data_IF_308393432939
#
_entry.id   IF_308393432939
#
_cell.length_a   1.000
_cell.length_b   1.000
_cell.length_c   1.000
_cell.angle_alpha   90.00
_cell.angle_beta   90.00
_cell.angle_gamma   90.00
#
_symmetry.space_group_name_H-M   'P 1'
#
loop_
_entity.id
_entity.type
_entity.pdbx_description
1 polymer ?
#
# COMPACT_ATOMS: atom_id res chain seq x y z
N UNK A 1 -21.36 -9.03 14.15
CA UNK A 1 -21.18 -7.94 13.49
C UNK A 1 -19.85 -7.75 13.21
N UNK A 2 -19.14 -8.23 12.08
CA UNK A 2 -17.96 -7.99 11.48
C UNK A 2 -17.77 -6.89 10.93
N UNK A 3 -17.67 -5.78 11.69
CA UNK A 3 -17.02 -4.76 10.80
C UNK A 3 -16.20 -4.68 10.29
N UNK A 4 -15.99 -4.34 8.81
CA UNK A 4 -15.20 -4.53 7.64
C UNK A 4 -13.83 -3.62 7.61
N UNK A 5 -12.93 -4.33 8.52
CA UNK A 5 -11.79 -3.40 9.24
C UNK A 5 -10.86 -3.27 8.16
N UNK A 6 -11.14 -3.60 6.90
CA UNK A 6 -9.72 -3.50 5.93
C UNK A 6 -10.67 -2.37 5.44
N UNK A 7 -11.36 -1.74 5.39
CA UNK A 7 -11.39 0.27 5.19
C UNK A 7 -11.26 0.98 6.13
N UNK A 8 -10.74 0.59 7.22
CA UNK A 8 -11.29 1.95 8.32
C UNK A 8 -9.63 2.77 7.82
N UNK A 9 -8.97 2.30 7.68
CA UNK A 9 -7.54 2.77 7.18
C UNK A 9 -7.41 3.61 5.81
N UNK A 10 -8.19 3.04 4.99
CA UNK A 10 -8.30 3.62 3.78
C UNK A 10 -8.13 5.76 3.74
N UNK A 11 -9.06 6.30 4.84
CA UNK A 11 -8.94 7.69 4.75
C UNK A 11 -7.72 8.65 4.67
N UNK A 12 -7.02 7.78 5.84
CA UNK A 12 -5.95 8.16 6.58
C UNK A 12 -4.96 8.06 5.15
N UNK A 13 -4.82 6.68 4.19
CA UNK A 13 -3.68 6.93 3.84
C UNK A 13 -3.73 7.14 2.24
N UNK A 14 -5.29 7.46 1.63
CA UNK A 14 -5.49 7.78 0.58
C UNK A 14 -5.25 9.22 -0.02
N UNK A 15 -5.22 9.78 0.79
CA UNK A 15 -4.15 11.07 0.16
C UNK A 15 -3.00 11.34 -0.17
N UNK A 16 -2.44 10.23 0.88
CA UNK A 16 -0.72 10.26 0.52
C UNK A 16 -0.42 9.31 -0.69
N UNK A 17 -1.02 7.94 -0.88
CA UNK A 17 -1.14 7.11 -2.21
C UNK A 17 -1.35 7.88 -3.57
N UNK A 18 -2.07 8.58 -3.92
CA UNK A 18 -1.99 9.49 -5.26
C UNK A 18 -0.49 10.09 -5.11
N UNK A 19 -0.14 10.74 -4.22
CA UNK A 19 1.47 11.74 -4.30
C UNK A 19 2.72 10.39 -4.31
N UNK A 20 2.37 9.41 -3.68
CA UNK A 20 3.51 8.57 -3.94
C UNK A 20 3.53 7.85 -5.06
N UNK A 21 2.20 7.51 -6.07
CA UNK A 21 2.29 6.88 -7.58
C UNK A 21 2.80 8.05 -8.21
N UNK A 22 2.83 9.22 -7.86
CA UNK A 22 2.95 10.06 -8.71
C UNK A 22 5.21 10.34 -8.48
N UNK A 23 5.38 10.01 -7.43
CA UNK A 23 6.76 10.33 -7.20
C UNK A 23 7.48 9.35 -7.62
N UNK A 24 6.97 7.90 -8.41
CA UNK A 24 7.64 6.80 -8.68
C UNK A 24 7.60 7.21 -10.21
N UNK A 25 9.06 7.70 -10.02
CA UNK A 25 9.68 7.79 -11.57
C UNK A 25 9.31 6.83 -12.67
N UNK A 26 8.96 5.12 -12.46
CA UNK A 26 8.83 4.35 -13.45
C UNK A 26 6.92 4.13 -13.88
N UNK A 27 7.24 3.60 -15.26
CA UNK A 27 5.79 3.22 -15.16
C UNK A 27 5.47 2.28 -14.53
N UNK A 28 5.93 1.06 -14.16
CA UNK A 28 5.76 -0.22 -13.27
C UNK A 28 6.37 0.47 -12.22
N UNK A 29 5.90 -0.46 -11.01
CA UNK A 29 6.18 -0.52 -9.60
C UNK A 29 5.37 -1.77 -8.80
N UNK A 30 6.11 -1.65 -7.80
CA UNK A 30 5.76 -3.07 -6.77
C UNK A 30 4.96 -2.49 -5.18
N UNK A 31 4.90 -2.64 -4.83
CA UNK A 31 4.14 -2.48 -3.78
C UNK A 31 4.99 -2.54 -2.66
N UNK A 32 5.89 -2.73 -2.38
CA UNK A 32 7.15 -2.26 -1.96
C UNK A 32 7.59 -1.01 -1.97
N UNK A 33 8.22 -0.92 -3.77
CA UNK A 33 8.16 0.86 -4.21
C UNK A 33 6.81 1.70 -3.71
N UNK A 34 6.15 1.43 -3.91
CA UNK A 34 4.75 2.07 -3.46
C UNK A 34 5.07 2.58 -2.05
N UNK A 35 5.43 1.79 -1.09
CA UNK A 35 5.79 2.08 0.58
C UNK A 35 6.72 2.98 0.24
N UNK A 36 7.92 2.17 0.19
CA UNK A 36 9.10 3.07 0.32
C UNK A 36 8.59 4.93 -0.35
N UNK A 37 8.38 4.78 -1.43
CA UNK A 37 7.74 6.46 -1.98
C UNK A 37 6.46 7.04 -1.42
N UNK A 38 5.96 6.48 -0.43
CA UNK A 38 4.84 6.92 0.85
C UNK A 38 5.52 7.17 1.77
N UNK A 39 6.12 6.46 2.35
CA UNK A 39 7.07 6.67 3.45
C UNK A 39 8.12 7.56 3.59
N UNK A 40 8.70 8.29 1.95
CA UNK A 40 9.57 9.16 2.09
C UNK A 40 9.20 10.13 1.85
N UNK A 41 7.69 10.98 2.89
CA UNK A 41 7.86 12.19 3.07
C UNK A 41 6.96 11.93 4.74
N UNK A 42 7.12 12.93 5.60
CA UNK A 42 6.82 12.73 6.95
C UNK A 42 5.35 12.59 7.10
N UNK A 43 4.43 13.11 6.36
CA UNK A 43 3.11 12.90 6.18
C UNK A 43 2.84 11.76 5.73
N UNK A 44 3.33 11.09 4.58
CA UNK A 44 2.93 9.80 4.04
C UNK A 44 3.74 9.02 5.06
N UNK A 45 4.89 8.62 5.58
CA UNK A 45 4.89 8.04 6.86
C UNK A 45 4.05 8.16 7.83
N UNK A 46 4.17 9.36 8.41
CA UNK A 46 2.59 9.62 9.44
C UNK A 46 1.73 9.14 9.67
N UNK A 47 0.82 8.71 8.54
CA UNK A 47 -0.24 8.43 7.50
C UNK A 47 0.03 7.03 7.47
N UNK A 48 0.89 6.24 7.06
CA UNK A 48 1.31 4.71 7.15
C UNK A 48 1.70 4.12 8.60
N UNK A 49 2.06 4.95 9.19
CA UNK A 49 2.16 4.56 11.07
C UNK A 49 0.77 4.38 11.46
N UNK A 50 -0.25 5.43 11.06
CA UNK A 50 -1.50 5.34 11.39
C UNK A 50 -2.04 4.41 10.86
N UNK A 51 -2.41 4.56 9.67
CA UNK A 51 -2.79 3.22 9.19
C UNK A 51 -2.50 1.45 9.81
N UNK A 52 -1.41 1.25 9.79
CA UNK A 52 -0.98 0.37 10.92
C UNK A 52 -1.92 -0.03 12.25
N UNK A 53 -1.45 1.44 12.72
CA UNK A 53 -2.24 1.26 14.20
C UNK A 53 -3.53 1.05 14.29
N UNK A 54 -4.36 1.74 13.42
CA UNK A 54 -6.08 1.08 12.59
C UNK A 54 -6.13 -0.35 12.54
N UNK A 55 -4.87 -1.36 12.14
CA UNK A 55 -5.61 -2.21 11.32
C UNK A 55 -4.96 -3.10 12.64
N UNK A 56 -3.72 -2.65 13.53
CA UNK A 56 -3.20 -3.64 14.40
C UNK A 56 -3.63 -3.30 15.57
N UNK A 57 -4.50 -2.52 16.37
CA UNK A 57 -5.05 -2.51 17.65
C UNK A 57 -3.56 -1.81 18.61
N UNK A 58 -3.55 -2.42 19.98
CA UNK A 58 -2.88 -2.25 20.75
C UNK A 58 -1.43 -2.93 20.89
N UNK A 59 -1.39 -3.66 19.83
CA UNK A 59 -0.86 -4.77 19.68
C UNK A 59 0.36 -4.78 18.58
N UNK A 60 0.04 -3.47 17.86
CA UNK A 60 1.21 -3.45 15.93
C UNK A 60 1.42 -4.83 15.66
N UNK A 61 0.49 -5.57 15.66
CA UNK A 61 0.90 -7.10 15.33
C UNK A 61 1.55 -7.11 13.44
N UNK A 62 1.54 -8.48 13.40
CA UNK A 62 2.14 -8.65 12.07
C UNK A 62 0.92 -8.23 11.41
N UNK A 63 -0.37 -8.61 11.59
CA UNK A 63 -1.86 -8.37 11.03
C UNK A 63 -1.81 -7.40 10.41
N UNK A 64 -1.00 -6.04 11.29
CA UNK A 64 -1.86 -4.98 10.38
C UNK A 64 -0.91 -4.65 9.06
N UNK A 65 0.58 -5.17 9.08
CA UNK A 65 1.17 -5.66 7.71
C UNK A 65 0.28 -6.11 6.84
N UNK A 66 -0.16 -7.45 7.07
CA UNK A 66 -0.91 -8.22 6.27
C UNK A 66 -2.35 -7.42 5.33
N UNK A 67 -2.69 -6.68 6.14
CA UNK A 67 -4.26 -5.64 5.81
C UNK A 67 -3.57 -4.71 4.89
N UNK A 68 -2.95 -3.76 5.59
CA UNK A 68 -2.48 -2.49 5.20
C UNK A 68 -1.97 -2.81 3.36
N UNK A 69 -0.63 -4.13 3.63
CA UNK A 69 0.23 -3.77 2.21
C UNK A 69 -0.73 -5.05 1.39
N UNK A 70 -1.55 -6.18 2.06
CA UNK A 70 -2.25 -7.10 1.29
C UNK A 70 -3.79 -6.45 0.86
N UNK A 71 -4.84 -5.74 1.34
CA UNK A 71 -5.72 -5.42 1.35
C UNK A 71 -5.72 -3.89 0.74
N UNK A 72 -5.63 -2.93 1.97
CA UNK A 72 -5.79 -1.75 2.08
C UNK A 72 -5.12 -1.07 0.75
N UNK A 73 -4.28 -1.29 0.98
CA UNK A 73 -3.02 -0.43 -0.39
C UNK A 73 -3.85 -0.93 -1.44
N UNK A 74 -3.42 -2.14 -2.25
CA UNK A 74 -4.10 -3.20 -3.24
C UNK A 74 -5.63 -2.23 -3.78
N UNK A 75 -6.44 -1.86 -2.43
CA UNK A 75 -8.15 -1.24 -2.83
C UNK A 75 -7.59 -0.04 -3.54
N UNK A 76 -6.83 0.69 -2.81
CA UNK A 76 -6.69 2.32 -3.09
C UNK A 76 -6.14 2.79 -4.54
N UNK A 77 -5.11 1.36 -4.34
CA UNK A 77 -4.86 1.64 -6.10
C UNK A 77 -5.51 1.46 -7.28
N UNK A 78 -6.58 0.16 -7.11
CA UNK A 78 -8.01 0.19 -7.90
C UNK A 78 -8.55 1.51 -8.02
N UNK A 79 -9.28 1.86 -6.42
CA UNK A 79 -9.50 3.07 -6.58
C UNK A 79 -9.41 4.47 -7.44
N UNK A 80 -8.02 4.39 -7.21
CA UNK A 80 -7.10 5.71 -7.73
C UNK A 80 -7.72 6.08 -9.39
N UNK A 81 -7.96 5.26 -10.14
CA UNK A 81 -7.67 5.94 -11.28
C UNK A 81 -6.56 5.85 -11.77
N UNK A 82 -5.54 6.01 -11.52
CA UNK A 82 -4.00 6.31 -11.74
C UNK A 82 -2.90 4.98 -12.02
N UNK A 83 -3.12 3.93 -11.74
CA UNK A 83 -2.72 2.30 -11.87
C UNK A 83 -3.43 1.50 -12.47
N UNK A 84 -3.21 0.55 -13.09
CA UNK A 84 -4.09 -1.22 -12.86
C UNK A 84 -2.88 -2.09 -12.59
N UNK A 85 -3.28 -3.19 -12.35
CA UNK A 85 -2.86 -4.43 -11.59
C UNK A 85 -2.31 -4.73 -12.57
N UNK A 86 -0.97 -5.38 -12.63
CA UNK A 86 -0.09 -6.00 -13.96
C UNK A 86 0.50 -6.94 -13.77
N UNK A 87 -0.03 -7.89 -12.97
CA UNK A 87 -0.07 -9.61 -12.71
C UNK A 87 1.02 -9.93 -11.07
N UNK A 88 1.15 -10.72 -11.18
CA UNK A 88 2.04 -10.97 -9.68
C UNK A 88 3.54 -10.80 -10.25
N UNK A 89 4.23 -10.79 -9.07
CA UNK A 89 5.79 -10.85 -9.45
C UNK A 89 6.38 -12.24 -9.21
N UNK A 90 7.48 -13.03 -9.69
CA UNK A 90 8.06 -14.16 -10.13
C UNK A 90 9.36 -13.59 -10.05
N UNK A 91 10.61 -14.60 -9.01
CA UNK A 91 11.45 -14.47 -9.55
C UNK A 91 12.25 -12.81 -9.06
N UNK A 92 11.74 -12.04 -8.71
CA UNK A 92 12.38 -10.88 -8.32
C UNK A 92 11.92 -10.41 -6.81
N UNK A 93 13.19 -11.54 -5.63
CA UNK A 93 12.95 -11.85 -4.37
C UNK A 93 12.94 -9.74 -3.31
N UNK A 94 13.82 -9.05 -4.30
CA UNK A 94 13.25 -7.72 -3.72
C UNK A 94 12.70 -6.91 -3.92
N UNK A 95 11.75 -7.42 -4.69
CA UNK A 95 10.01 -6.68 -4.96
C UNK A 95 9.20 -7.37 -3.77
N UNK A 96 9.86 -8.14 -3.01
CA UNK A 96 8.83 -8.48 -1.92
C UNK A 96 9.32 -7.99 -0.84
N UNK A 97 8.15 -7.24 -0.08
CA UNK A 97 7.95 -6.77 1.36
C UNK A 97 8.04 -7.36 2.70
N UNK A 98 7.86 -8.87 2.28
CA UNK A 98 7.98 -9.81 3.73
C UNK A 98 6.46 -9.72 4.15
N UNK A 99 5.01 -9.37 3.78
CA UNK A 99 3.88 -8.77 4.31
C UNK A 99 2.92 -9.11 3.37
N UNK A 100 3.13 -9.41 2.45
CA UNK A 100 1.90 -9.35 0.81
C UNK A 100 2.52 -10.36 -0.80
N UNK A 101 1.66 -10.52 -0.91
CA UNK A 101 1.98 -12.10 -2.58
C UNK A 101 2.17 -10.39 -3.10
N UNK A 102 3.72 -10.26 -3.91
CA UNK A 102 4.13 -9.30 -4.24
C UNK A 102 3.47 -8.94 -5.46
N UNK A 103 3.34 -7.59 -6.38
CA UNK A 103 2.62 -7.83 -7.01
C UNK A 103 3.00 -6.23 -8.19
N UNK A 104 2.64 -6.00 -9.23
CA UNK A 104 3.15 -5.47 -10.23
C UNK A 104 1.91 -4.02 -10.50
N UNK A 105 2.12 -3.23 -10.91
CA UNK A 105 0.96 -2.35 -10.64
C UNK A 105 1.61 -1.40 -12.14
N UNK A 106 0.60 -0.81 -12.54
CA UNK A 106 1.42 0.23 -13.86
C UNK A 106 0.87 1.36 -13.78
N UNK A 107 1.08 2.45 -14.10
CA UNK A 107 0.46 4.13 -14.34
C UNK A 107 -0.16 3.53 -15.52
N UNK A 108 -1.23 4.16 -15.67
CA UNK A 108 -2.38 4.63 -17.01
C UNK A 108 -1.81 5.57 -17.67
N UNK A 109 -0.73 6.51 -17.30
CA UNK A 109 -0.38 8.18 -18.18
C UNK A 109 1.14 7.08 -17.97
#
# INVERSE_FOLDING_TARGET
MTHDMTHLADPVLEPYVRGAIERIGTSRFSIKRLIEALQATPEGRAAYDEALRICGGEDQSQMAHLIVHGQTIPELLRHSGLVRFAGFIHGEPDEDDGFAVPSWWRKLS
#
